data_IF_127051937942
#
_entry.id   IF_127051937942
#
_cell.length_a   1.000
_cell.length_b   1.000
_cell.length_c   1.000
_cell.angle_alpha   90.00
_cell.angle_beta   90.00
_cell.angle_gamma   90.00
#
_symmetry.space_group_name_H-M   'P 1'
#
loop_
_entity.id
_entity.type
_entity.pdbx_description
1 polymer ?
#
# COMPACT_ATOMS: atom_id res chain seq x y z
N UNK A 1 -1.53 15.19 -4.76
CA UNK A 1 -0.01 14.66 -4.19
C UNK A 1 1.46 14.35 -4.19
N UNK A 2 2.04 15.25 -3.93
CA UNK A 2 3.77 15.80 -4.13
C UNK A 2 4.68 14.36 -3.95
N UNK A 3 5.12 13.79 -4.81
CA UNK A 3 6.31 12.78 -4.74
C UNK A 3 7.76 13.37 -5.59
N UNK A 4 8.23 13.49 -4.12
CA UNK A 4 9.95 14.12 -4.68
C UNK A 4 10.15 13.06 -5.79
N UNK A 5 11.24 13.56 -6.40
CA UNK A 5 12.15 12.58 -7.77
C UNK A 5 12.69 11.16 -7.06
N UNK A 6 13.14 11.66 -5.80
CA UNK A 6 13.73 10.56 -4.85
C UNK A 6 12.53 9.35 -4.61
N UNK A 7 11.52 9.56 -3.81
CA UNK A 7 10.81 8.96 -3.73
C UNK A 7 9.74 8.52 -4.56
N UNK A 8 9.78 8.59 -6.22
CA UNK A 8 9.43 8.44 -7.91
C UNK A 8 8.77 7.03 -7.83
N UNK A 9 10.65 6.23 -7.59
CA UNK A 9 10.67 4.94 -8.12
C UNK A 9 9.85 3.73 -7.45
N UNK A 10 9.92 4.26 -5.89
CA UNK A 10 9.58 3.57 -4.45
C UNK A 10 8.17 3.47 -4.82
N UNK A 11 7.54 4.99 -4.86
CA UNK A 11 5.91 5.14 -4.76
C UNK A 11 5.53 4.34 -5.95
N UNK A 12 6.02 4.81 -6.94
CA UNK A 12 5.81 3.94 -8.62
C UNK A 12 5.56 2.07 -8.31
N UNK A 13 6.43 1.49 -7.60
CA UNK A 13 6.71 0.06 -6.88
C UNK A 13 5.28 -0.24 -6.55
N UNK A 14 5.33 0.35 -5.09
CA UNK A 14 4.45 0.29 -3.92
C UNK A 14 2.74 0.51 -5.20
N UNK A 15 2.98 1.08 -5.96
CA UNK A 15 1.10 1.07 -6.76
C UNK A 15 1.87 -0.04 -7.74
N UNK A 16 2.49 -0.79 -8.33
CA UNK A 16 2.23 -1.66 -9.30
C UNK A 16 2.54 -2.95 -8.19
N UNK A 17 2.83 -3.13 -7.26
CA UNK A 17 3.00 -4.34 -6.24
C UNK A 17 0.51 -4.36 -5.46
N UNK A 18 0.76 -3.10 -5.47
CA UNK A 18 -1.20 -2.96 -5.62
C UNK A 18 -1.41 -3.81 -6.62
N UNK A 19 -1.10 -2.94 -7.73
CA UNK A 19 -2.27 -3.85 -9.19
C UNK A 19 -1.70 -5.32 -8.98
N UNK A 20 -0.93 -5.60 -9.07
CA UNK A 20 -0.40 -7.25 -8.58
C UNK A 20 -1.98 -7.86 -7.78
N UNK A 21 -2.34 -7.46 -6.61
CA UNK A 21 -3.04 -7.98 -6.01
C UNK A 21 -4.47 -7.45 -5.80
N UNK A 22 -4.73 -6.15 -6.42
CA UNK A 22 -6.18 -5.44 -6.09
C UNK A 22 -6.28 -5.16 -7.47
N UNK A 23 -7.65 -4.81 -7.93
CA UNK A 23 -8.36 -3.99 -8.89
C UNK A 23 -7.63 -2.32 -8.87
N UNK A 24 -7.06 -2.24 -10.40
CA UNK A 24 -6.17 -0.72 -10.33
C UNK A 24 -7.00 0.19 -10.07
N UNK A 25 -8.56 -0.12 -9.89
CA UNK A 25 -9.14 1.17 -10.00
C UNK A 25 -9.22 1.47 -8.37
N UNK A 26 -9.09 0.58 -7.55
CA UNK A 26 -8.99 0.28 -6.53
C UNK A 26 -8.04 0.73 -5.34
N UNK A 27 -6.73 0.97 -6.40
CA UNK A 27 -5.56 1.15 -5.73
C UNK A 27 -5.72 2.09 -4.64
N UNK A 28 -6.06 3.15 -5.48
CA UNK A 28 -5.99 4.68 -4.86
C UNK A 28 -7.24 4.72 -3.55
N UNK A 29 -8.14 4.03 -3.61
CA UNK A 29 -8.69 4.13 -2.46
C UNK A 29 -8.28 3.02 -1.28
N UNK A 30 -8.25 1.87 -1.81
CA UNK A 30 -7.11 1.50 -0.27
C UNK A 30 -5.71 2.09 0.00
N UNK A 31 -5.07 2.73 -0.95
CA UNK A 31 -3.92 3.38 -0.06
C UNK A 31 -4.26 4.48 1.06
N UNK A 32 -5.65 4.92 0.74
CA UNK A 32 -5.72 6.27 1.66
C UNK A 32 -7.10 5.51 2.50
N UNK A 33 -7.44 4.39 2.61
CA UNK A 33 -8.35 3.81 3.54
C UNK A 33 -7.44 3.55 5.06
N UNK A 34 -7.95 3.59 6.05
CA UNK A 34 -7.51 2.90 7.46
C UNK A 34 -7.37 1.16 7.51
N UNK A 35 -6.36 0.79 7.91
CA UNK A 35 -6.12 -0.33 7.53
C UNK A 35 -5.78 -0.96 9.58
N UNK A 36 -6.89 -1.93 9.89
CA UNK A 36 -6.26 -1.97 11.34
C UNK A 36 -5.28 -3.30 11.40
N UNK A 37 -4.96 -4.11 10.24
CA UNK A 37 -3.28 -4.69 10.31
C UNK A 37 -2.33 -3.46 10.36
N UNK A 38 -2.42 -1.95 10.16
CA UNK A 38 -1.66 -1.17 10.26
C UNK A 38 -1.84 0.23 11.50
N UNK A 39 -2.74 -0.64 12.43
CA UNK A 39 -3.03 0.17 13.39
C UNK A 39 -3.86 1.49 13.09
N UNK A 40 -4.64 0.95 12.34
CA UNK A 40 -5.86 2.49 12.04
C UNK A 40 -4.90 3.24 10.86
N UNK A 41 -3.65 3.00 10.40
CA UNK A 41 -2.97 3.86 9.80
C UNK A 41 -3.42 3.80 8.28
N UNK A 42 -3.30 4.22 7.72
CA UNK A 42 -3.30 4.50 5.75
C UNK A 42 -2.32 4.03 5.02
N UNK A 43 -2.36 3.25 4.45
CA UNK A 43 -0.58 2.27 3.72
C UNK A 43 0.03 3.38 3.16
N UNK A 44 -0.52 4.13 2.21
CA UNK A 44 0.27 5.27 1.85
C UNK A 44 0.95 6.20 3.26
N UNK A 45 0.34 6.37 4.65
CA UNK A 45 0.87 7.08 5.41
C UNK A 45 1.76 6.20 5.77
N UNK A 46 1.56 4.85 6.25
CA UNK A 46 2.60 4.01 6.74
C UNK A 46 4.09 3.95 5.91
N UNK A 47 3.89 3.80 4.14
CA UNK A 47 4.88 3.30 3.25
C UNK A 47 5.85 4.95 3.72
N UNK A 48 5.49 6.19 4.07
CA UNK A 48 6.05 7.40 4.11
C UNK A 48 6.84 7.27 5.08
N UNK A 49 6.54 6.82 6.29
CA UNK A 49 6.84 7.02 7.31
C UNK A 49 8.05 5.97 7.72
N UNK A 50 8.60 4.89 6.73
CA UNK A 50 9.72 4.26 6.30
C UNK A 50 8.83 2.90 6.67
N UNK A 51 7.67 2.70 6.85
CA UNK A 51 6.75 1.25 7.30
C UNK A 51 6.63 0.48 5.72
N UNK A 52 7.48 0.57 4.69
CA UNK A 52 6.97 0.22 3.25
C UNK A 52 6.90 -2.01 3.50
N UNK A 53 8.02 -2.17 4.79
CA UNK A 53 8.35 -3.29 4.77
C UNK A 53 6.69 -4.20 5.41
N UNK A 54 5.93 -3.24 6.78
CA UNK A 54 4.21 -4.02 6.64
C UNK A 54 3.63 -3.32 5.81
N UNK A 55 3.29 -2.98 4.91
CA UNK A 55 2.49 -2.60 3.33
C UNK A 55 2.52 -3.71 2.77
N UNK A 56 3.89 -3.92 2.04
CA UNK A 56 4.48 -5.22 1.98
C UNK A 56 3.77 -6.51 2.17
N UNK A 57 4.01 -6.89 3.55
CA UNK A 57 3.25 -7.70 4.14
C UNK A 57 1.98 -8.15 3.86
N UNK A 58 0.89 -6.82 4.19
CA UNK A 58 -0.40 -7.12 3.89
C UNK A 58 -0.41 -7.07 2.79
N UNK A 59 0.07 -6.61 1.89
CA UNK A 59 -0.33 -7.19 0.20
C UNK A 59 0.01 -8.42 -0.02
N UNK A 60 1.06 -9.35 0.67
CA UNK A 60 1.32 -10.97 0.59
C UNK A 60 0.12 -11.41 1.38
N UNK A 61 0.04 -10.88 2.60
CA UNK A 61 -1.87 -11.96 2.98
C UNK A 61 -2.88 -11.43 2.64
N UNK A 62 -2.80 -10.38 1.69
CA UNK A 62 -4.18 -9.98 0.69
C UNK A 62 -4.09 -10.94 -0.11
N UNK A 63 -3.10 -11.53 -1.30
CA UNK A 63 -3.03 -12.08 -2.38
C UNK A 63 -3.26 -13.48 -1.50
N UNK A 64 -3.08 -14.22 -0.38
CA UNK A 64 -3.21 -15.42 -0.15
C UNK A 64 -4.20 -15.59 0.61
N UNK A 65 -5.33 -14.37 0.45
CA UNK A 65 -7.01 -14.18 0.70
C UNK A 65 -6.31 -14.76 2.75
N UNK A 66 -5.63 -14.40 3.34
CA UNK A 66 -5.23 -14.38 4.68
C UNK A 66 -5.87 -12.93 5.49
N UNK A 67 -5.92 -11.90 4.44
CA UNK A 67 -6.40 -10.25 4.97
C UNK A 67 -7.28 -10.01 3.96
N UNK A 68 -8.32 -8.66 4.55
CA UNK A 68 -9.52 -8.18 3.78
C UNK A 68 -8.98 -7.12 3.17
N UNK A 69 -9.19 -6.90 1.91
CA UNK A 69 -9.26 -5.30 0.93
C UNK A 69 -10.08 -4.41 2.00
#
# INVERSE_FOLDING_TARGET
MNVNDKELIEFSNLVNECCAVMDHDYVAEWLQKKHPDLNMERPIDRFRSGGSKSVYQLLYFIEKDEADL
#
